data_IF_709912554281
#
_entry.id   IF_709912554281
#
_cell.length_a   1.000
_cell.length_b   1.000
_cell.length_c   1.000
_cell.angle_alpha   90.00
_cell.angle_beta   90.00
_cell.angle_gamma   90.00
#
_symmetry.space_group_name_H-M   'P 1'
#
loop_
_entity.id
_entity.type
_entity.pdbx_description
1 polymer ?
#
# COMPACT_ATOMS: atom_id res chain seq x y z
N UNK A 1 -56.36 46.80 25.04
CA UNK A 1 -58.19 46.01 24.41
C UNK A 1 -56.79 44.67 23.99
N UNK A 2 -58.15 43.40 24.33
CA UNK A 2 -57.45 42.02 23.57
C UNK A 2 -58.49 41.81 22.79
N UNK A 3 -57.27 41.01 21.69
CA UNK A 3 -58.39 40.22 20.71
C UNK A 3 -57.59 39.16 20.36
N UNK A 4 -57.59 37.90 20.97
CA UNK A 4 -57.30 36.66 20.68
C UNK A 4 -58.84 36.28 19.60
N UNK A 5 -58.50 34.81 18.96
CA UNK A 5 -58.99 33.94 17.54
C UNK A 5 -58.76 33.92 16.72
N UNK A 6 -57.70 32.60 16.70
CA UNK A 6 -58.00 31.54 16.18
C UNK A 6 -58.58 31.11 14.55
N UNK A 7 -58.21 30.46 13.81
CA UNK A 7 -57.99 29.33 13.40
C UNK A 7 -57.74 28.63 12.17
N UNK A 8 -57.31 27.59 11.81
CA UNK A 8 -57.38 26.50 10.93
C UNK A 8 -56.08 26.84 10.02
N UNK A 9 -55.53 25.62 9.63
CA UNK A 9 -55.80 24.59 8.83
C UNK A 9 -55.13 24.05 7.76
N UNK A 10 -53.94 23.45 7.83
CA UNK A 10 -54.06 22.00 6.62
C UNK A 10 -52.39 21.93 6.30
N UNK A 11 -51.88 21.03 6.19
CA UNK A 11 -52.12 19.14 6.20
C UNK A 11 -51.06 18.51 5.71
N UNK A 12 -50.35 17.43 6.68
CA UNK A 12 -49.69 16.24 5.88
C UNK A 12 -48.88 15.96 5.36
N UNK A 13 -47.79 15.77 5.76
CA UNK A 13 -46.93 14.93 5.45
C UNK A 13 -45.87 14.36 6.42
N UNK A 14 -46.75 13.21 7.10
CA UNK A 14 -46.18 12.30 8.14
C UNK A 14 -45.63 11.23 6.67
N UNK A 15 -44.18 11.01 6.38
CA UNK A 15 -43.75 9.75 5.63
C UNK A 15 -42.42 9.26 6.60
N UNK A 16 -43.04 8.11 7.34
CA UNK A 16 -42.86 7.16 8.30
C UNK A 16 -42.27 6.05 7.12
N UNK A 17 -41.18 5.98 6.79
CA UNK A 17 -41.25 4.57 6.02
C UNK A 17 -39.57 4.00 7.00
N UNK A 18 -40.28 3.55 7.93
CA UNK A 18 -39.31 2.42 8.01
C UNK A 18 -39.41 1.31 6.93
N UNK A 19 -38.00 1.20 6.38
CA UNK A 19 -37.70 -0.18 5.68
C UNK A 19 -36.27 -0.60 5.84
N UNK A 20 -36.97 -1.78 6.70
CA UNK A 20 -36.65 -3.09 6.55
C UNK A 20 -34.80 -3.57 6.56
N UNK A 21 -34.17 -4.08 7.53
CA UNK A 21 -32.89 -4.59 8.02
C UNK A 21 -32.14 -4.95 6.46
N UNK A 22 -31.60 -4.10 5.94
CA UNK A 22 -30.27 -4.57 5.27
C UNK A 22 -28.93 -4.68 6.48
N UNK A 23 -29.02 -6.01 6.60
CA UNK A 23 -27.79 -6.52 7.17
C UNK A 23 -26.89 -6.46 6.68
N UNK A 24 -26.38 -5.34 6.24
CA UNK A 24 -24.69 -5.17 5.21
C UNK A 24 -24.09 -5.56 6.53
N UNK A 25 -23.41 -6.80 6.32
CA UNK A 25 -21.93 -7.11 7.39
C UNK A 25 -21.12 -6.13 6.66
N UNK A 26 -21.34 -4.97 7.50
CA UNK A 26 -19.81 -4.29 7.42
C UNK A 26 -18.73 -4.71 8.24
N UNK A 27 -18.18 -5.47 7.12
CA UNK A 27 -17.00 -6.20 7.62
C UNK A 27 -15.96 -4.64 7.41
N UNK A 28 -15.89 -4.04 8.45
CA UNK A 28 -15.08 -2.96 8.76
C UNK A 28 -14.26 -3.11 8.39
N UNK A 29 -13.81 -3.02 6.95
CA UNK A 29 -12.34 -2.89 6.60
C UNK A 29 -11.42 -2.16 7.10
N UNK A 30 -10.80 -2.79 7.98
CA UNK A 30 -10.53 -2.31 9.34
C UNK A 30 -8.91 -1.32 8.33
N UNK A 31 -9.08 -0.17 8.82
CA UNK A 31 -8.50 1.21 7.24
C UNK A 31 -7.12 1.17 8.39
N UNK A 32 -6.05 0.25 7.92
CA UNK A 32 -5.06 -0.02 8.19
C UNK A 32 -4.07 1.78 7.65
N UNK A 33 -4.19 2.61 9.09
CA UNK A 33 -3.54 3.57 8.88
C UNK A 33 -2.18 3.80 9.47
N UNK A 34 -1.48 4.34 8.76
CA UNK A 34 0.26 4.75 9.23
C UNK A 34 0.12 5.45 10.61
N UNK A 35 1.24 5.01 11.34
CA UNK A 35 1.11 6.34 12.99
C UNK A 35 1.69 7.69 11.93
N UNK A 36 0.68 8.82 11.58
CA UNK A 36 1.06 9.90 11.31
C UNK A 36 1.82 10.32 12.59
N UNK A 37 2.21 10.19 13.61
CA UNK A 37 3.46 10.79 14.33
C UNK A 37 4.60 10.54 14.03
N UNK A 38 4.81 9.46 13.06
CA UNK A 38 6.06 8.81 12.66
C UNK A 38 6.22 9.27 10.86
N UNK A 39 4.93 9.46 10.37
CA UNK A 39 4.90 10.22 8.83
C UNK A 39 5.87 11.51 8.82
N UNK A 40 4.77 12.43 9.92
CA UNK A 40 5.22 13.86 9.44
C UNK A 40 6.52 13.89 9.58
N UNK A 41 7.21 13.84 10.49
CA UNK A 41 8.77 13.88 10.93
C UNK A 41 9.13 13.22 9.14
N UNK A 42 9.34 12.21 9.25
CA UNK A 42 9.86 11.89 7.81
C UNK A 42 10.05 12.61 6.65
N UNK A 43 8.42 13.28 6.46
CA UNK A 43 7.86 14.03 5.33
C UNK A 43 8.68 15.44 5.62
N UNK A 44 8.83 15.98 7.22
CA UNK A 44 9.93 17.31 7.19
C UNK A 44 11.55 17.02 7.04
N UNK A 45 11.78 15.90 7.32
CA UNK A 45 13.29 15.38 6.51
C UNK A 45 13.24 15.63 5.07
N UNK A 46 12.80 14.98 4.57
CA UNK A 46 12.26 14.95 3.02
C UNK A 46 12.13 16.21 2.24
N UNK A 47 11.49 17.39 2.66
CA UNK A 47 11.14 18.52 2.49
C UNK A 47 12.55 19.45 2.61
N UNK A 48 13.27 19.12 3.91
CA UNK A 48 14.36 19.76 3.95
C UNK A 48 15.26 19.85 2.63
N UNK A 49 15.61 18.05 2.30
CA UNK A 49 16.47 18.47 0.62
C UNK A 49 16.18 19.13 -0.17
N UNK A 50 15.06 18.67 -0.36
CA UNK A 50 14.08 19.80 -1.17
C UNK A 50 14.10 20.88 -1.10
N UNK A 51 15.08 21.81 -0.08
CA UNK A 51 14.83 23.13 0.49
C UNK A 51 13.08 23.78 0.61
N UNK A 52 12.24 22.98 0.79
CA UNK A 52 10.96 23.39 0.79
C UNK A 52 10.76 23.80 2.31
N UNK A 53 10.04 25.26 2.77
CA UNK A 53 9.91 25.45 4.13
C UNK A 53 8.98 24.71 5.07
N UNK A 54 8.49 24.52 4.65
CA UNK A 54 7.15 23.45 5.58
C UNK A 54 6.16 22.38 4.45
N UNK A 55 5.95 21.23 5.34
CA UNK A 55 5.05 20.29 4.95
C UNK A 55 3.20 20.89 5.74
N UNK A 56 2.52 20.84 5.12
CA UNK A 56 1.15 21.01 5.51
C UNK A 56 0.45 19.58 5.94
N UNK A 57 -0.42 19.66 6.61
CA UNK A 57 -1.12 18.59 6.78
C UNK A 57 -1.82 17.68 6.30
N UNK A 58 -2.28 18.61 4.71
CA UNK A 58 -3.26 18.08 3.77
C UNK A 58 -2.03 16.78 2.87
N UNK A 59 -0.97 17.64 2.66
CA UNK A 59 0.59 16.67 2.36
C UNK A 59 0.92 15.46 3.05
N UNK A 60 0.79 15.73 3.97
CA UNK A 60 0.74 14.51 5.47
C UNK A 60 -0.02 13.50 5.11
N UNK A 61 -1.51 13.93 4.64
CA UNK A 61 -2.64 12.91 4.90
C UNK A 61 -2.79 12.41 2.94
N UNK A 62 -2.19 13.12 2.56
CA UNK A 62 -2.42 12.50 0.39
C UNK A 62 -1.15 11.37 1.23
N UNK A 63 0.15 11.79 1.38
CA UNK A 63 1.22 10.78 1.79
C UNK A 63 0.64 9.33 2.26
N UNK A 64 0.38 9.36 3.51
CA UNK A 64 -0.67 8.44 3.98
C UNK A 64 -1.60 7.76 3.49
N UNK A 65 -2.57 8.24 2.13
CA UNK A 65 -3.57 7.33 1.49
C UNK A 65 -2.69 6.49 0.50
N UNK A 66 -1.27 7.29 -0.30
CA UNK A 66 -0.42 6.94 -1.06
C UNK A 66 0.19 5.57 -0.63
N UNK A 67 0.67 5.66 0.49
CA UNK A 67 1.47 4.59 1.12
C UNK A 67 0.55 3.39 1.30
N UNK A 68 -0.98 3.64 2.24
CA UNK A 68 -1.41 2.24 2.21
C UNK A 68 -1.89 2.23 1.14
N UNK A 69 -2.68 2.78 0.17
CA UNK A 69 -2.55 1.80 -1.85
C UNK A 69 -1.53 1.61 -1.77
N UNK A 70 -0.29 1.79 -1.54
CA UNK A 70 1.02 1.21 -2.04
C UNK A 70 1.17 -0.34 -1.56
N UNK A 71 1.43 -0.35 -0.13
CA UNK A 71 0.91 -1.18 1.02
C UNK A 71 -0.04 -2.65 0.58
N UNK A 72 -1.18 -1.86 -0.59
CA UNK A 72 -2.43 -2.84 -1.04
C UNK A 72 -1.88 -3.56 -2.09
N UNK A 73 -1.33 -2.54 -2.55
CA UNK A 73 -0.85 -3.10 -4.37
C UNK A 73 0.09 -4.43 -4.02
N UNK A 74 0.82 -3.89 -3.37
CA UNK A 74 2.81 -5.10 -3.01
C UNK A 74 1.44 -6.06 -2.31
N UNK A 75 0.72 -6.27 -1.62
CA UNK A 75 0.45 -7.22 -0.54
C UNK A 75 -0.83 -7.87 -1.55
N UNK A 76 -1.75 -7.37 -2.47
CA UNK A 76 -2.42 -8.08 -3.48
C UNK A 76 -1.53 -8.81 -4.26
N UNK A 77 -1.17 -8.77 -4.88
CA UNK A 77 0.62 -8.84 -5.71
C UNK A 77 1.05 -10.18 -5.49
N UNK A 78 1.34 -9.57 -4.01
CA UNK A 78 2.52 -11.07 -3.37
C UNK A 78 1.28 -12.30 -3.07
N UNK A 79 0.20 -12.16 -2.97
CA UNK A 79 -1.09 -12.87 -2.40
C UNK A 79 -1.38 -13.72 -3.51
N UNK A 80 -1.72 -13.20 -4.56
CA UNK A 80 -2.41 -13.46 -5.75
C UNK A 80 -0.65 -14.76 -6.37
N UNK A 81 0.30 -14.18 -6.00
CA UNK A 81 1.48 -15.39 -6.74
C UNK A 81 2.05 -16.69 -5.32
N UNK A 82 1.49 -16.54 -4.21
CA UNK A 82 1.66 -17.20 -2.96
C UNK A 82 1.32 -18.56 -3.48
N UNK A 83 0.92 -19.68 -3.61
CA UNK A 83 0.40 -21.11 -3.59
C UNK A 83 0.11 -21.23 -2.02
N UNK A 84 1.04 -20.84 -0.93
CA UNK A 84 0.55 -21.34 0.22
C UNK A 84 -0.44 -20.26 1.11
N UNK A 85 -1.15 -20.95 2.26
CA UNK A 85 -1.54 -19.83 2.92
C UNK A 85 -1.26 -19.14 3.88
N UNK A 86 -0.08 -19.05 3.73
CA UNK A 86 1.10 -18.08 4.53
C UNK A 86 1.87 -17.04 3.85
N UNK A 87 1.48 -15.95 3.63
CA UNK A 87 2.83 -14.57 2.72
C UNK A 87 3.64 -15.12 3.41
N UNK A 88 4.96 -15.24 2.70
CA UNK A 88 6.06 -15.49 2.89
C UNK A 88 7.02 -13.89 2.17
N UNK A 89 8.35 -13.23 3.14
CA UNK A 89 9.00 -12.40 2.59
C UNK A 89 9.47 -12.32 1.16
N UNK A 90 9.41 -14.09 0.47
CA UNK A 90 10.05 -14.17 -1.03
C UNK A 90 9.11 -13.39 -2.09
N UNK A 91 7.65 -13.71 -1.15
CA UNK A 91 6.52 -13.77 -2.33
C UNK A 91 6.42 -11.61 -2.36
N UNK A 92 6.66 -11.22 -1.20
CA UNK A 92 7.00 -9.61 -1.43
C UNK A 92 7.90 -9.43 -2.16
N UNK A 93 9.65 -9.60 -1.92
CA UNK A 93 10.45 -9.62 -3.25
C UNK A 93 9.96 -9.63 -3.97
N UNK A 94 9.70 -10.99 -4.83
CA UNK A 94 9.07 -11.32 -5.77
C UNK A 94 7.57 -10.52 -6.51
N UNK A 95 7.06 -9.47 -5.69
CA UNK A 95 5.97 -8.89 -6.16
C UNK A 95 6.64 -7.35 -6.30
N UNK A 96 7.40 -6.98 -5.59
CA UNK A 96 8.35 -5.73 -5.39
C UNK A 96 8.95 -5.63 -6.78
N UNK A 97 9.92 -6.86 -7.24
CA UNK A 97 10.80 -7.43 -8.44
C UNK A 97 9.71 -6.73 -9.80
N UNK A 98 8.82 -7.81 -9.57
CA UNK A 98 7.45 -7.30 -10.91
C UNK A 98 6.81 -5.83 -10.71
N UNK A 99 6.89 -5.42 -9.99
CA UNK A 99 6.37 -4.29 -10.13
C UNK A 99 7.32 -2.89 -10.16
N UNK A 100 8.63 -3.71 -10.45
CA UNK A 100 9.69 -2.48 -10.76
C UNK A 100 10.03 -1.68 -9.66
N UNK A 101 10.02 -2.35 -8.35
CA UNK A 101 10.46 -1.44 -7.29
C UNK A 101 11.65 -2.13 -6.65
N UNK A 102 12.16 -2.50 -7.29
CA UNK A 102 13.76 -3.24 -6.82
C UNK A 102 14.54 -2.51 -6.37
N UNK A 103 15.32 -1.15 -6.58
CA UNK A 103 15.26 -0.32 -6.20
C UNK A 103 15.57 -0.01 -4.33
N UNK A 104 13.95 -0.54 -3.97
CA UNK A 104 13.66 -0.26 -2.92
C UNK A 104 13.79 -1.53 -1.77
N UNK A 105 14.75 -2.87 -2.39
CA UNK A 105 15.15 -3.36 -1.88
C UNK A 105 16.35 -3.27 -1.24
N UNK A 106 16.93 -3.83 -0.18
CA UNK A 106 18.20 -4.00 0.15
C UNK A 106 18.97 -4.73 -0.79
N UNK A 107 20.33 -3.42 -1.30
CA UNK A 107 21.59 -4.27 -2.42
C UNK A 107 22.04 -5.41 -1.55
N UNK A 108 22.10 -5.57 -0.28
CA UNK A 108 22.77 -6.70 0.55
C UNK A 108 21.96 -7.39 1.21
N UNK A 109 21.96 -8.73 0.85
CA UNK A 109 21.20 -9.71 1.47
C UNK A 109 20.03 -10.51 0.78
N UNK A 110 19.53 -10.03 -0.18
CA UNK A 110 18.82 -9.96 -1.36
C UNK A 110 19.79 -10.81 -2.36
N UNK A 111 19.77 -12.18 -2.66
CA UNK A 111 20.27 -12.30 -4.06
C UNK A 111 19.10 -13.06 -5.32
N UNK A 112 18.58 -12.10 -5.81
CA UNK A 112 17.61 -12.08 -6.63
C UNK A 112 17.57 -13.22 -8.00
N UNK A 113 19.11 -13.76 -7.90
CA UNK A 113 19.81 -14.44 -8.61
C UNK A 113 19.74 -16.04 -8.87
N UNK A 114 19.15 -16.59 -7.47
CA UNK A 114 19.08 -17.97 -7.05
C UNK A 114 18.04 -18.59 -7.56
N UNK A 115 17.04 -17.56 -8.72
CA UNK A 115 15.78 -18.92 -9.59
C UNK A 115 16.74 -19.05 -11.01
N UNK A 116 18.25 -18.39 -11.57
CA UNK A 116 18.52 -18.17 -12.85
C UNK A 116 20.38 -19.40 -13.36
N UNK A 117 20.55 -19.55 -11.84
CA UNK A 117 22.40 -19.58 -11.99
C UNK A 117 22.55 -21.36 -11.77
N UNK A 118 21.41 -22.36 -12.18
CA UNK A 118 21.48 -23.57 -12.38
C UNK A 118 21.88 -23.99 -13.84
N UNK A 119 22.09 -23.41 -14.63
CA UNK A 119 22.14 -23.87 -15.87
C UNK A 119 23.44 -22.66 -16.60
N UNK A 120 24.72 -23.61 -17.05
CA UNK A 120 25.87 -22.85 -17.42
C UNK A 120 27.04 -21.97 -16.81
N UNK A 121 27.88 -22.60 -16.35
CA UNK A 121 28.72 -22.95 -16.74
C UNK A 121 29.85 -23.52 -16.04
N UNK A 122 30.57 -24.86 -16.40
CA UNK A 122 31.01 -25.63 -16.07
C UNK A 122 32.12 -26.09 -17.16
N UNK A 123 32.34 -25.62 -18.43
CA UNK A 123 33.04 -26.09 -18.95
C UNK A 123 34.15 -24.89 -19.08
N UNK A 124 34.94 -25.07 -18.02
CA UNK A 124 36.64 -24.52 -18.23
C UNK A 124 37.02 -25.36 -19.83
N UNK A 125 37.84 -24.33 -20.50
CA UNK A 125 38.53 -25.07 -21.41
C UNK A 125 39.72 -25.40 -21.30
N UNK A 126 40.22 -26.86 -20.65
CA UNK A 126 41.25 -26.55 -20.66
C UNK A 126 42.49 -26.30 -21.76
N UNK A 127 42.96 -25.48 -22.40
CA UNK A 127 43.84 -25.19 -22.97
C UNK A 127 45.24 -24.50 -22.89
N UNK A 128 46.05 -25.80 -22.52
CA UNK A 128 47.32 -25.95 -21.74
C UNK A 128 48.52 -26.09 -23.59
N UNK A 129 48.54 -25.19 -24.15
CA UNK A 129 49.29 -25.49 -25.30
C UNK A 129 49.87 -23.87 -25.35
N UNK A 130 51.09 -24.22 -24.59
CA UNK A 130 52.32 -23.36 -24.89
C UNK A 130 53.13 -23.51 -23.17
N UNK A 131 54.27 -23.76 -23.75
CA UNK A 131 55.62 -23.34 -23.59
C UNK A 131 56.46 -24.32 -23.42
N UNK A 132 57.49 -24.74 -24.68
CA UNK A 132 58.96 -25.26 -24.80
C UNK A 132 59.66 -24.52 -24.35
N UNK A 133 60.87 -24.80 -23.39
CA UNK A 133 61.73 -24.93 -23.88
C UNK A 133 62.55 -25.77 -22.78
#
# INVERSE_FOLDING_TARGET
>A
MNHEVTSDGDSDDEINEQTEDSNVSNKSRSTTSIDQKKLHPAMKSIAKLYNQKSVNQKSVNTMEKVLVSFLTVVLDHSQQKSNNNTLQIQDIQSAMIELDLEFLLPSTGINPSNKLSNQQEDKEMINDYLYED
#
